data_IF_710084250025
#
_entry.id   IF_710084250025
#
_cell.length_a   1.000
_cell.length_b   1.000
_cell.length_c   1.000
_cell.angle_alpha   90.00
_cell.angle_beta   90.00
_cell.angle_gamma   90.00
#
_symmetry.space_group_name_H-M   'P 1'
#
loop_
_entity.id
_entity.type
_entity.pdbx_description
1 polymer ?
#
# COMPACT_ATOMS: atom_id res chain seq x y z
N UNK A 1 -16.97 -4.18 -6.82
CA UNK A 1 -15.67 -3.95 -5.83
C UNK A 1 -16.40 -2.47 -5.09
N UNK A 2 -16.10 -2.18 -4.34
CA UNK A 2 -17.02 -0.51 -3.40
C UNK A 2 -15.81 -0.11 -3.85
N UNK A 3 -17.10 1.46 -3.72
CA UNK A 3 -16.40 2.97 -3.90
C UNK A 3 -16.83 4.14 -3.09
N UNK A 4 -16.70 3.95 -2.11
CA UNK A 4 -16.86 4.74 -1.25
C UNK A 4 -16.81 5.94 -1.24
N UNK A 5 -15.34 6.47 -1.95
CA UNK A 5 -14.97 7.69 -2.11
C UNK A 5 -14.48 7.68 -3.23
N UNK A 6 -14.01 8.84 -4.40
CA UNK A 6 -13.42 9.09 -5.43
C UNK A 6 -12.01 9.16 -5.44
N UNK A 7 -10.87 8.34 -5.90
CA UNK A 7 -9.61 9.30 -5.89
C UNK A 7 -9.55 9.89 -7.18
N UNK A 8 -8.57 10.88 -7.03
CA UNK A 8 -8.23 12.08 -8.49
C UNK A 8 -8.02 10.84 -9.81
N UNK A 9 -8.43 11.38 -11.04
CA UNK A 9 -8.66 10.56 -12.23
C UNK A 9 -7.49 10.41 -12.60
N UNK A 10 -6.39 10.78 -12.17
CA UNK A 10 -5.08 10.01 -12.72
C UNK A 10 -4.48 8.85 -11.67
N UNK A 11 -4.91 8.89 -10.60
CA UNK A 11 -4.55 7.81 -9.64
C UNK A 11 -5.80 6.27 -10.28
N UNK A 12 -6.68 6.50 -10.42
CA UNK A 12 -7.53 5.63 -10.81
C UNK A 12 -7.45 5.07 -12.26
N UNK A 13 -6.91 6.21 -13.12
CA UNK A 13 -6.65 5.51 -14.65
C UNK A 13 -5.18 4.78 -14.12
N UNK A 14 -4.26 5.11 -13.28
CA UNK A 14 -3.23 3.88 -13.07
C UNK A 14 -3.97 2.57 -12.39
N UNK A 15 -4.97 2.86 -11.18
CA UNK A 15 -4.81 1.80 -10.79
C UNK A 15 -6.04 0.18 -11.58
N UNK A 16 -6.72 1.20 -12.79
CA UNK A 16 -7.27 0.60 -13.59
C UNK A 16 -5.79 -0.53 -15.34
N UNK A 17 -4.84 0.53 -14.62
CA UNK A 17 -4.08 -0.21 -15.57
C UNK A 17 -3.50 -1.30 -15.08
N UNK A 18 -3.29 -1.64 -14.04
CA UNK A 18 -2.61 -2.55 -13.42
C UNK A 18 -3.15 -3.91 -13.87
N UNK A 19 -4.65 -3.84 -14.13
CA UNK A 19 -5.35 -4.99 -14.31
C UNK A 19 -6.08 -6.00 -12.96
N UNK A 20 -5.57 -4.99 -11.67
CA UNK A 20 -5.86 -5.94 -10.85
C UNK A 20 -7.13 -5.30 -10.49
N UNK A 21 -8.33 -5.57 -9.62
CA UNK A 21 -9.12 -5.56 -8.77
C UNK A 21 -8.72 -4.14 -7.68
N UNK A 22 -9.57 -3.25 -7.53
CA UNK A 22 -9.18 -2.45 -6.52
C UNK A 22 -10.35 -1.83 -6.03
N UNK A 23 -10.66 -1.37 -4.58
CA UNK A 23 -11.52 -0.29 -4.12
C UNK A 23 -11.30 0.74 -3.08
N UNK A 24 -12.41 1.50 -3.02
CA UNK A 24 -12.15 2.36 -1.67
C UNK A 24 -13.15 2.39 -0.65
N UNK A 25 -12.51 2.57 0.36
CA UNK A 25 -13.70 1.66 1.41
C UNK A 25 -13.38 3.00 2.77
N UNK A 26 -14.62 3.79 3.35
CA UNK A 26 -14.52 4.68 4.33
C UNK A 26 -14.82 4.20 5.76
N UNK A 27 -13.63 3.55 6.22
CA UNK A 27 -14.01 2.74 8.04
C UNK A 27 -13.79 3.64 8.83
N UNK A 28 -14.60 3.61 9.86
CA UNK A 28 -14.87 4.54 10.81
C UNK A 28 -14.53 6.52 10.59
N UNK A 29 -13.28 6.63 10.62
CA UNK A 29 -13.01 8.15 10.12
C UNK A 29 -11.59 8.13 9.10
N UNK A 30 -11.37 6.88 8.46
CA UNK A 30 -10.46 6.46 7.55
C UNK A 30 -10.51 6.01 6.32
N UNK A 31 -10.45 7.06 5.41
CA UNK A 31 -10.56 5.92 3.81
C UNK A 31 -9.29 5.56 3.46
N UNK A 32 -9.70 4.34 2.38
CA UNK A 32 -8.92 3.64 2.41
C UNK A 32 -8.70 2.78 1.12
N UNK A 33 -7.66 2.37 0.32
CA UNK A 33 -7.62 1.95 -1.00
C UNK A 33 -7.35 0.53 -0.99
N UNK A 34 -7.71 -0.26 -1.32
CA UNK A 34 -7.47 -1.67 -1.56
C UNK A 34 -7.13 -1.97 -3.06
N UNK A 35 -5.83 -2.64 -3.03
CA UNK A 35 -5.86 -3.22 -4.91
C UNK A 35 -5.56 -4.61 -4.12
N UNK A 36 -6.30 -6.08 -5.08
CA UNK A 36 -6.19 -7.38 -4.74
C UNK A 36 -5.30 -7.89 -5.63
N UNK A 37 -4.23 -8.93 -4.92
CA UNK A 37 -3.79 -10.01 -5.92
C UNK A 37 -2.57 -9.34 -6.67
N UNK A 38 -2.19 -8.21 -5.51
CA UNK A 38 -0.79 -7.53 -5.93
C UNK A 38 0.07 -8.58 -5.98
N UNK A 39 1.29 -8.74 -7.01
CA UNK A 39 2.38 -9.76 -7.00
C UNK A 39 3.59 -8.92 -6.15
N UNK A 40 4.28 -10.06 -5.81
CA UNK A 40 5.34 -10.03 -5.12
C UNK A 40 6.69 -10.62 -5.68
N UNK A 41 7.75 -9.63 -5.06
CA UNK A 41 8.69 -10.56 -5.85
C UNK A 41 9.07 -12.10 -5.40
N UNK A 42 9.90 -13.00 -6.10
CA UNK A 42 10.53 -13.77 -5.39
C UNK A 42 11.47 -14.08 -4.29
N UNK A 43 10.65 -14.95 -3.20
CA UNK A 43 11.33 -14.88 -2.09
C UNK A 43 10.64 -14.71 -1.14
N UNK A 44 9.46 -14.63 -0.94
CA UNK A 44 8.36 -14.62 -0.06
C UNK A 44 7.79 -15.80 -0.60
N UNK A 45 7.24 -16.30 0.77
CA UNK A 45 6.28 -17.05 1.16
C UNK A 45 5.04 -17.73 0.53
N UNK A 46 4.45 -16.11 -0.56
CA UNK A 46 3.39 -16.71 -1.03
C UNK A 46 3.67 -15.46 -2.49
N UNK A 47 3.19 -15.17 -3.12
CA UNK A 47 2.95 -15.15 -4.26
C UNK A 47 2.58 -13.60 -5.20
N UNK A 48 1.47 -13.53 -4.10
CA UNK A 48 0.51 -12.38 -4.42
C UNK A 48 -0.09 -11.75 -2.67
N UNK A 49 -0.37 -10.43 -2.62
CA UNK A 49 -1.00 -9.90 -1.93
C UNK A 49 -2.01 -9.01 -1.88
N UNK A 50 -3.03 -8.82 -1.31
CA UNK A 50 -4.20 -7.33 -0.86
C UNK A 50 -2.80 -6.42 -0.66
N UNK A 51 -2.94 -4.90 -0.69
CA UNK A 51 -2.36 -3.83 -0.54
C UNK A 51 -3.32 -3.24 -0.18
N UNK A 52 -3.30 -2.44 0.85
CA UNK A 52 -4.35 -1.44 1.42
C UNK A 52 -3.41 0.17 1.69
N UNK A 53 -3.75 1.09 1.26
CA UNK A 53 -3.32 2.18 1.41
C UNK A 53 -4.27 3.11 2.43
N UNK A 54 -3.97 3.77 3.57
CA UNK A 54 -4.44 5.00 4.10
C UNK A 54 -4.65 6.02 3.60
N UNK A 55 -5.92 6.14 3.03
CA UNK A 55 -5.87 7.61 2.37
C UNK A 55 -6.35 8.97 3.33
N UNK A 56 -5.36 9.73 3.58
CA UNK A 56 -5.53 11.38 4.58
C UNK A 56 -6.47 11.86 3.68
N UNK A 57 -6.97 12.97 4.98
CA UNK A 57 -7.64 14.00 4.53
C UNK A 57 -6.57 14.69 3.96
N UNK A 58 -7.11 15.62 2.54
CA UNK A 58 -6.44 16.54 2.25
C UNK A 58 -5.30 16.31 0.90
N UNK A 59 -5.05 14.56 0.62
CA UNK A 59 -4.21 13.71 0.03
C UNK A 59 -5.13 14.60 -1.73
N UNK A 60 -4.59 15.05 -2.43
CA UNK A 60 -2.92 14.73 -2.74
C UNK A 60 -2.37 15.38 -2.47
N UNK A 61 -2.39 16.69 -1.52
CA UNK A 61 -1.64 17.58 -0.86
C UNK A 61 -0.85 16.87 0.34
N UNK A 62 -1.68 16.02 0.66
CA UNK A 62 -1.08 14.90 2.13
C UNK A 62 -0.48 14.22 1.83
N UNK A 63 0.18 13.91 1.96
CA UNK A 63 1.44 12.74 2.21
C UNK A 63 0.60 10.75 2.07
N UNK A 64 0.94 10.23 1.40
CA UNK A 64 1.24 8.90 1.69
C UNK A 64 2.02 8.32 2.42
N UNK A 65 2.11 7.26 3.06
CA UNK A 65 2.66 7.00 4.27
C UNK A 65 3.19 5.39 4.46
N UNK A 66 2.45 4.71 4.64
CA UNK A 66 2.13 3.10 4.85
C UNK A 66 1.69 2.23 3.89
N UNK A 67 2.13 1.17 3.81
CA UNK A 67 1.42 0.28 2.79
C UNK A 67 1.17 -0.78 4.36
N UNK A 68 0.13 -1.76 3.52
CA UNK A 68 -0.59 -2.73 4.68
C UNK A 68 -1.12 -4.06 3.94
N UNK A 69 -0.36 -5.27 4.29
CA UNK A 69 -0.21 -6.41 3.54
C UNK A 69 -1.04 -7.33 4.07
N UNK A 70 -2.28 -8.09 3.39
CA UNK A 70 -3.04 -9.40 3.35
C UNK A 70 -2.84 -10.27 2.32
N UNK A 71 -2.20 -11.52 2.76
CA UNK A 71 -1.69 -12.26 3.98
C UNK A 71 -0.54 -11.58 4.32
N UNK A 72 0.05 -11.42 5.76
CA UNK A 72 1.23 -10.80 6.50
C UNK A 72 2.51 -11.78 5.69
N UNK A 73 3.15 -10.88 5.04
CA UNK A 73 4.78 -11.05 4.55
C UNK A 73 5.23 -11.67 5.39
N UNK A 74 5.89 -12.83 4.65
CA UNK A 74 7.33 -13.51 5.11
C UNK A 74 8.30 -14.40 4.59
N UNK A 75 9.53 -14.16 4.92
CA UNK A 75 10.37 -14.47 3.90
C UNK A 75 11.32 -16.26 3.73
N UNK A 76 11.22 -16.59 2.37
CA UNK A 76 11.31 -18.22 2.49
C UNK A 76 12.71 -18.00 3.11
N UNK A 77 13.87 -17.43 3.42
CA UNK A 77 14.79 -17.53 4.47
C UNK A 77 14.72 -17.30 5.77
N UNK A 78 13.39 -17.46 6.20
CA UNK A 78 13.31 -17.06 7.55
C UNK A 78 13.77 -15.49 7.96
N UNK A 79 14.69 -15.02 7.08
CA UNK A 79 14.58 -13.75 7.62
C UNK A 79 13.55 -12.38 8.10
N UNK A 80 13.63 -12.02 9.21
CA UNK A 80 12.90 -10.71 9.33
C UNK A 80 12.42 -10.27 8.50
N UNK A 81 11.54 -9.37 8.32
CA UNK A 81 10.92 -8.51 7.57
C UNK A 81 10.90 -6.92 8.83
N UNK A 82 12.00 -6.15 8.45
CA UNK A 82 11.77 -5.03 9.43
C UNK A 82 10.40 -4.08 9.61
N UNK A 83 9.64 -3.60 10.67
CA UNK A 83 8.94 -2.56 10.82
C UNK A 83 7.46 -3.12 10.42
N UNK A 84 7.56 -4.21 10.87
CA UNK A 84 6.31 -5.14 10.13
C UNK A 84 5.49 -5.51 11.68
N UNK A 85 5.80 -5.43 12.78
CA UNK A 85 5.09 -5.57 14.27
C UNK A 85 4.14 -5.26 14.44
N UNK A 86 3.35 -4.41 13.75
CA UNK A 86 2.11 -3.64 13.68
C UNK A 86 1.39 -4.60 12.98
N UNK A 87 -0.43 -4.72 13.93
CA UNK A 87 -1.53 -5.27 12.59
C UNK A 87 -2.30 -4.03 12.64
N UNK A 88 -3.10 -3.53 11.53
CA UNK A 88 -4.25 -3.07 11.44
C UNK A 88 -5.34 -3.64 11.10
N UNK A 89 -6.48 -3.60 12.00
CA UNK A 89 -8.11 -3.99 11.56
C UNK A 89 -8.07 -3.16 10.51
N UNK A 90 -8.85 -4.08 9.45
CA UNK A 90 -9.49 -3.35 8.39
C UNK A 90 -10.20 -4.19 7.99
N UNK A 91 -11.83 -3.90 7.56
CA UNK A 91 -12.65 -4.57 6.47
C UNK A 91 -12.49 -6.50 7.29
N UNK A 92 -13.07 -6.17 8.61
CA UNK A 92 -12.85 -7.95 8.83
C UNK A 92 -11.75 -8.48 8.75
N UNK A 93 -10.56 -7.50 8.65
CA UNK A 93 -8.98 -8.37 8.18
C UNK A 93 -8.05 -7.56 8.49
N UNK A 94 -7.16 -8.62 9.23
CA UNK A 94 -5.92 -8.46 10.22
C UNK A 94 -4.81 -7.85 9.01
N UNK A 95 -3.90 -6.75 9.20
CA UNK A 95 -3.28 -6.33 7.87
C UNK A 95 -1.90 -6.59 8.52
N UNK A 96 -0.86 -6.51 8.22
CA UNK A 96 0.54 -6.37 8.46
C UNK A 96 0.88 -4.93 7.66
N UNK A 97 1.24 -4.14 8.91
CA UNK A 97 1.22 -2.77 8.62
C UNK A 97 3.12 -2.29 8.96
N UNK A 98 3.09 -2.13 7.61
CA UNK A 98 4.71 -1.88 7.03
C UNK A 98 4.98 0.07 7.18
N UNK A 99 5.79 0.37 8.32
CA UNK A 99 6.02 1.63 8.92
C UNK A 99 7.56 2.07 7.74
N UNK A 100 7.85 2.52 6.47
CA UNK A 100 8.43 3.20 6.01
C UNK A 100 8.10 4.77 5.53
N UNK A 101 8.50 5.56 6.46
CA UNK A 101 8.56 7.01 6.45
C UNK A 101 9.06 7.40 5.63
N UNK A 102 8.29 8.18 4.49
CA UNK A 102 8.67 9.83 4.00
C UNK A 102 10.29 10.43 4.70
N UNK A 103 11.10 10.23 4.41
CA UNK A 103 12.13 11.21 5.52
C UNK A 103 12.71 12.36 3.95
N UNK A 104 13.24 13.35 5.11
CA UNK A 104 13.83 14.74 4.20
C UNK A 104 14.46 14.56 2.43
N UNK A 105 15.04 13.67 2.55
CA UNK A 105 15.39 13.33 1.22
C UNK A 105 14.39 12.72 -0.03
N UNK A 106 13.43 11.91 0.86
CA UNK A 106 12.87 11.64 -0.18
C UNK A 106 11.10 11.99 0.30
N UNK A 107 11.52 13.35 0.67
CA UNK A 107 9.89 14.21 0.70
C UNK A 107 8.73 13.61 0.05
N UNK A 108 7.70 14.32 0.31
CA UNK A 108 6.35 14.18 -0.10
C UNK A 108 6.48 15.60 -1.32
N UNK A 109 6.35 15.28 -2.43
CA UNK A 109 6.29 16.78 -2.85
C UNK A 109 4.70 17.25 -3.29
N UNK A 110 3.65 17.52 -2.83
CA UNK A 110 2.54 17.60 -3.64
C UNK A 110 2.17 18.41 -5.13
N UNK A 111 1.77 17.82 -5.75
CA UNK A 111 1.17 17.84 -7.45
C UNK A 111 2.40 17.45 -7.87
N UNK A 112 3.36 16.03 -7.43
CA UNK A 112 4.27 15.28 -8.41
C UNK A 112 4.12 14.03 -7.80
N UNK A 113 3.74 13.81 -6.20
CA UNK A 113 3.56 12.82 -5.61
C UNK A 113 2.28 12.07 -5.77
N UNK A 114 1.89 10.88 -5.99
CA UNK A 114 0.60 10.32 -5.83
C UNK A 114 0.55 8.69 -5.75
N UNK A 115 -0.99 8.35 -5.61
CA UNK A 115 -0.67 6.79 -5.48
C UNK A 115 0.30 5.97 -6.34
N UNK A 116 0.39 6.87 -7.55
CA UNK A 116 1.34 5.82 -8.57
C UNK A 116 2.50 5.99 -8.09
N UNK A 117 3.41 7.20 -7.27
CA UNK A 117 4.92 7.36 -6.99
C UNK A 117 4.60 6.49 -5.92
N UNK A 118 3.91 5.91 -5.08
CA UNK A 118 3.47 5.25 -3.60
C UNK A 118 3.62 4.06 -4.10
N UNK A 119 3.27 3.57 -4.77
CA UNK A 119 3.13 1.75 -5.41
C UNK A 119 4.74 1.81 -6.33
N UNK A 120 5.30 2.86 -6.95
CA UNK A 120 6.62 2.68 -6.97
C UNK A 120 7.75 2.55 -5.67
N UNK A 121 7.20 3.34 -4.69
CA UNK A 121 8.15 3.24 -3.43
C UNK A 121 7.53 1.85 -2.85
N UNK A 122 6.35 1.05 -2.91
CA UNK A 122 6.18 0.05 -2.26
C UNK A 122 6.72 -1.27 -3.13
N UNK A 123 6.81 -1.34 -4.06
CA UNK A 123 7.41 -2.13 -5.45
C UNK A 123 9.06 -2.22 -4.61
N UNK A 124 9.50 -1.42 -4.65
CA UNK A 124 11.17 -0.86 -4.33
C UNK A 124 11.15 -1.67 -2.95
N UNK A 125 10.34 -1.04 -1.59
CA UNK A 125 9.91 -1.60 -0.41
C UNK A 125 9.98 -3.39 -0.37
N UNK A 126 9.66 -4.02 -1.55
CA UNK A 126 9.13 -5.28 -1.43
C UNK A 126 10.68 -5.72 -1.89
N UNK A 127 11.01 -5.41 -3.26
CA UNK A 127 12.69 -5.63 -3.70
C UNK A 127 13.90 -5.37 -2.62
N UNK A 128 13.51 -4.64 -2.21
CA UNK A 128 14.70 -4.18 -1.04
C UNK A 128 15.10 -5.40 0.07
N UNK A 129 13.73 -5.99 0.39
CA UNK A 129 14.49 -6.47 1.44
C UNK A 129 15.44 -8.01 1.13
N UNK A 130 15.38 -8.14 -0.31
CA UNK A 130 15.56 -9.61 -0.70
C UNK A 130 17.98 -9.05 -1.52
N UNK A 131 17.91 -7.51 -0.97
CA UNK A 131 19.43 -7.18 -1.25
C UNK A 131 19.79 -7.02 0.57
#
# INVERSE_FOLDING_TARGET
MRKQFLLPPEDTSFLDSLGLNWETLKESNSEWLIVYDYPVPKGYSITCVDVAIKIPSGYPIAPLDMAYFHPALQRLDGKQINATNCVQALDEKSWQRWSRHRTGTNAWEPGVDSIITHFISIKYWLEREFQ
#
